data_IF_975029147234
#
_entry.id   IF_975029147234
#
_cell.length_a   1.000
_cell.length_b   1.000
_cell.length_c   1.000
_cell.angle_alpha   90.00
_cell.angle_beta   90.00
_cell.angle_gamma   90.00
#
_symmetry.space_group_name_H-M   'P 1'
#
loop_
_entity.id
_entity.type
_entity.pdbx_description
1 polymer ?
#
# COMPACT_ATOMS: atom_id res chain seq x y z
N UNK A 1 -14.43 -3.56 -39.94
CA UNK A 1 -14.00 -4.45 -39.11
C UNK A 1 -14.04 -4.20 -38.11
N UNK A 2 -15.48 -4.59 -37.09
CA UNK A 2 -15.94 -4.00 -36.04
C UNK A 2 -15.61 -5.34 -35.18
N UNK A 3 -14.69 -4.99 -33.97
CA UNK A 3 -14.72 -6.02 -33.23
C UNK A 3 -14.99 -4.90 -31.44
N UNK A 4 -16.15 -4.80 -31.08
CA UNK A 4 -16.68 -4.67 -29.52
C UNK A 4 -16.42 -5.60 -28.94
N UNK A 5 -15.82 -5.37 -28.13
CA UNK A 5 -15.58 -5.97 -26.32
C UNK A 5 -16.46 -5.61 -25.55
N UNK A 6 -17.32 -6.38 -25.12
CA UNK A 6 -18.11 -6.00 -23.57
C UNK A 6 -17.76 -5.41 -22.96
N UNK A 7 -17.04 -4.35 -21.78
CA UNK A 7 -16.69 -4.69 -20.58
C UNK A 7 -18.05 -5.03 -19.77
N UNK A 8 -17.41 -5.88 -18.82
CA UNK A 8 -18.74 -6.11 -17.39
C UNK A 8 -18.54 -5.42 -16.86
N UNK A 9 -19.70 -4.58 -16.40
CA UNK A 9 -20.36 -3.83 -15.41
C UNK A 9 -20.84 -4.73 -14.42
N UNK A 10 -19.96 -4.82 -12.79
CA UNK A 10 -20.31 -5.41 -11.33
C UNK A 10 -20.74 -4.48 -11.10
N UNK A 11 -22.58 -4.55 -11.37
CA UNK A 11 -24.16 -3.93 -10.76
C UNK A 11 -24.57 -5.09 -9.55
N UNK A 12 -24.19 -4.86 -8.95
CA UNK A 12 -24.98 -5.19 -7.26
C UNK A 12 -26.77 -4.87 -7.75
N UNK A 13 -27.97 -6.13 -8.33
CA UNK A 13 -28.97 -5.93 -8.04
C UNK A 13 -29.73 -7.35 -7.67
N UNK A 14 -30.44 -6.93 -6.91
CA UNK A 14 -31.37 -8.17 -6.33
C UNK A 14 -32.03 -8.06 -6.98
N UNK A 15 -32.56 -9.08 -8.04
CA UNK A 15 -33.82 -9.58 -8.10
C UNK A 15 -34.34 -11.07 -8.68
N UNK A 16 -34.74 -11.53 -8.20
CA UNK A 16 -35.22 -12.92 -8.38
C UNK A 16 -35.77 -13.51 -9.42
N UNK A 17 -35.32 -14.21 -10.36
CA UNK A 17 -36.13 -14.67 -11.60
C UNK A 17 -36.05 -16.24 -11.62
N UNK A 18 -36.77 -17.29 -11.16
CA UNK A 18 -36.73 -18.71 -11.64
C UNK A 18 -37.11 -18.78 -12.84
N UNK A 19 -36.51 -19.28 -13.91
CA UNK A 19 -36.81 -20.21 -15.21
C UNK A 19 -35.60 -21.61 -15.17
N UNK A 20 -36.94 -22.66 -15.55
CA UNK A 20 -36.46 -23.65 -16.02
C UNK A 20 -35.97 -23.64 -16.85
N UNK A 21 -34.78 -25.30 -16.64
CA UNK A 21 -34.55 -25.66 -17.83
C UNK A 21 -35.20 -27.59 -18.13
N UNK A 22 -35.19 -27.82 -19.84
CA UNK A 22 -35.29 -29.00 -19.97
C UNK A 22 -34.36 -30.22 -19.87
N UNK A 23 -34.60 -31.17 -19.38
CA UNK A 23 -33.61 -32.47 -20.19
C UNK A 23 -33.94 -32.89 -21.40
N UNK A 24 -32.60 -33.56 -21.63
CA UNK A 24 -32.30 -34.66 -22.87
C UNK A 24 -31.42 -34.72 -23.28
N UNK A 25 -29.95 -35.38 -23.74
CA UNK A 25 -30.16 -36.86 -23.86
C UNK A 25 -29.31 -36.99 -24.61
N UNK A 26 -28.27 -38.32 -24.04
CA UNK A 26 -27.41 -39.47 -24.62
C UNK A 26 -26.38 -39.21 -25.55
N UNK A 27 -25.34 -40.01 -25.25
CA UNK A 27 -24.51 -41.06 -26.25
C UNK A 27 -22.91 -41.08 -25.92
N UNK A 28 -22.50 -41.77 -25.78
CA UNK A 28 -22.46 -43.53 -25.49
C UNK A 28 -20.94 -43.88 -25.46
N UNK A 29 -21.00 -44.63 -24.21
CA UNK A 29 -19.53 -45.68 -23.94
C UNK A 29 -19.96 -46.60 -24.09
N UNK A 30 -19.14 -47.48 -24.41
CA UNK A 30 -18.94 -49.03 -24.00
C UNK A 30 -17.48 -49.38 -23.47
N UNK A 31 -17.13 -50.89 -22.70
CA UNK A 31 -17.86 -51.32 -21.54
C UNK A 31 -16.47 -51.31 -20.61
N UNK A 32 -16.97 -51.51 -19.35
CA UNK A 32 -16.68 -52.88 -18.42
C UNK A 32 -15.54 -53.19 -17.96
N UNK A 33 -14.95 -53.29 -16.44
CA UNK A 33 -14.89 -54.35 -15.89
C UNK A 33 -14.85 -53.66 -14.32
N UNK A 34 -16.39 -54.21 -13.68
CA UNK A 34 -16.34 -55.60 -12.63
C UNK A 34 -15.95 -55.10 -11.31
N UNK A 35 -17.19 -54.45 -10.39
CA UNK A 35 -17.21 -56.00 -9.20
C UNK A 35 -16.55 -55.11 -7.64
N UNK A 36 -16.91 -54.57 -6.74
CA UNK A 36 -17.52 -54.93 -5.67
C UNK A 36 -18.22 -54.15 -4.39
N UNK A 37 -19.25 -54.72 -4.50
CA UNK A 37 -20.42 -53.71 -3.83
C UNK A 37 -20.55 -54.82 -2.28
N UNK A 38 -20.20 -53.80 -1.18
CA UNK A 38 -21.23 -54.38 -0.21
C UNK A 38 -20.66 -52.88 1.31
N UNK A 39 -21.43 -52.75 1.97
CA UNK A 39 -21.59 -51.95 3.12
C UNK A 39 -22.02 -50.59 3.28
N UNK A 40 -23.05 -50.48 3.77
CA UNK A 40 -24.30 -49.63 4.32
C UNK A 40 -23.81 -49.48 6.14
N UNK A 41 -23.68 -47.98 6.03
CA UNK A 41 -23.54 -47.24 7.73
C UNK A 41 -23.65 -45.84 7.54
N UNK A 42 -24.72 -45.83 8.12
CA UNK A 42 -25.33 -43.90 8.60
C UNK A 42 -24.37 -44.09 10.29
N UNK A 43 -23.98 -42.73 9.98
CA UNK A 43 -23.62 -42.29 11.38
C UNK A 43 -23.36 -40.75 11.69
N UNK A 44 -24.11 -40.47 12.12
CA UNK A 44 -24.42 -38.67 12.36
C UNK A 44 -22.65 -38.41 13.99
N UNK A 45 -21.76 -37.78 13.60
CA UNK A 45 -21.10 -37.06 14.54
C UNK A 45 -21.02 -35.75 14.79
N UNK A 46 -21.19 -35.39 15.40
CA UNK A 46 -21.17 -33.71 15.50
C UNK A 46 -19.77 -33.65 15.78
N UNK A 47 -18.74 -32.40 15.12
CA UNK A 47 -16.99 -32.10 15.66
C UNK A 47 -17.68 -30.96 16.23
N UNK A 48 -17.14 -30.88 17.72
CA UNK A 48 -16.77 -29.08 19.06
C UNK A 48 -15.62 -28.70 18.06
N UNK A 49 -15.88 -27.52 18.23
CA UNK A 49 -14.99 -26.19 18.18
C UNK A 49 -13.52 -26.90 19.26
N UNK A 50 -12.62 -26.57 19.04
CA UNK A 50 -11.15 -26.91 19.46
C UNK A 50 -11.04 -25.20 20.25
N UNK A 51 -11.30 -24.76 21.25
CA UNK A 51 -11.03 -23.90 21.31
C UNK A 51 -9.50 -24.12 22.17
N UNK A 52 -8.67 -22.59 22.48
CA UNK A 52 -7.02 -22.78 22.76
C UNK A 52 -7.90 -21.93 24.23
N UNK A 53 -7.94 -23.07 25.39
CA UNK A 53 -7.59 -22.13 27.01
C UNK A 53 -5.91 -22.93 27.19
N UNK A 54 -5.04 -21.74 27.36
CA UNK A 54 -3.81 -22.50 28.44
C UNK A 54 -3.56 -21.05 29.02
N UNK A 55 -4.53 -21.13 30.37
CA UNK A 55 -4.57 -20.90 32.20
C UNK A 55 -2.65 -21.16 32.14
N UNK A 56 -1.79 -20.51 33.16
CA UNK A 56 -0.98 -20.15 33.78
C UNK A 56 -0.43 -19.15 34.43
N UNK A 57 -0.77 -19.00 35.29
CA UNK A 57 -0.12 -18.30 36.95
C UNK A 57 0.35 -19.24 37.26
N UNK A 58 1.75 -18.48 38.20
CA UNK A 58 1.56 -17.51 38.93
C UNK A 58 2.97 -17.21 39.58
N UNK A 59 3.91 -16.07 39.72
CA UNK A 59 5.07 -16.10 40.66
C UNK A 59 4.85 -14.55 40.91
N UNK A 60 4.30 -14.34 42.59
CA UNK A 60 4.51 -13.15 42.75
C UNK A 60 5.47 -13.23 43.62
N UNK A 61 6.24 -11.97 43.84
CA UNK A 61 6.48 -11.11 45.43
C UNK A 61 7.67 -10.10 45.09
N UNK A 62 7.43 -8.95 45.14
CA UNK A 62 8.41 -8.30 46.20
C UNK A 62 9.22 -7.01 45.85
N UNK A 63 9.04 -5.49 46.21
CA UNK A 63 10.30 -4.72 46.80
C UNK A 63 9.97 -3.47 46.47
N UNK A 64 9.62 -2.91 47.54
CA UNK A 64 9.76 -1.11 47.46
C UNK A 64 10.65 -0.46 47.34
N UNK A 65 11.08 0.40 47.06
CA UNK A 65 11.68 1.51 47.24
C UNK A 65 11.96 2.91 46.76
N UNK A 66 11.20 3.73 47.10
CA UNK A 66 10.91 4.88 47.36
C UNK A 66 12.17 5.75 47.75
N UNK A 67 12.60 7.25 46.56
CA UNK A 67 13.46 7.86 47.27
C UNK A 67 13.76 9.15 46.04
N UNK A 68 12.87 10.01 46.44
CA UNK A 68 12.95 11.63 46.74
C UNK A 68 13.97 12.52 44.96
N UNK A 69 13.33 13.83 45.12
CA UNK A 69 13.78 15.11 44.84
C UNK A 69 14.53 15.31 44.17
N UNK A 70 15.04 16.05 43.00
CA UNK A 70 15.96 16.66 42.69
C UNK A 70 15.89 18.02 41.05
N UNK A 71 15.00 19.28 42.04
CA UNK A 71 14.63 20.04 40.53
C UNK A 71 15.72 20.36 39.97
N UNK A 72 15.61 21.29 38.66
CA UNK A 72 16.17 22.77 38.58
C UNK A 72 15.13 22.92 37.12
N UNK A 73 14.43 24.15 36.99
CA UNK A 73 14.17 25.33 36.28
C UNK A 73 15.36 25.97 35.50
N UNK A 74 15.13 25.69 34.27
CA UNK A 74 16.31 26.49 33.59
C UNK A 74 15.43 27.25 32.77
N UNK A 75 15.17 28.43 32.61
CA UNK A 75 15.24 29.26 31.54
C UNK A 75 16.01 30.09 30.84
N UNK A 76 15.65 29.34 29.83
CA UNK A 76 16.70 29.79 28.70
C UNK A 76 15.77 30.36 26.92
N UNK A 77 15.40 31.99 27.50
CA UNK A 77 15.55 32.67 26.50
C UNK A 77 16.06 32.76 24.86
N UNK A 78 16.02 31.86 23.95
CA UNK A 78 16.54 32.07 23.15
C UNK A 78 15.98 31.95 21.59
N UNK A 79 15.76 33.39 21.60
CA UNK A 79 15.03 34.06 20.68
C UNK A 79 16.30 33.60 18.68
N UNK A 80 16.14 32.62 18.45
CA UNK A 80 16.62 32.23 17.04
C UNK A 80 15.29 32.03 15.92
N UNK A 81 15.58 32.96 15.11
CA UNK A 81 14.54 33.06 13.95
C UNK A 81 15.57 32.00 12.60
N UNK A 82 14.22 31.93 11.78
CA UNK A 82 14.81 31.05 10.69
C UNK A 82 14.45 29.26 10.76
N UNK A 83 13.39 28.79 11.44
CA UNK A 83 13.29 27.11 11.03
C UNK A 83 12.65 27.38 9.77
N UNK A 84 13.45 27.51 8.51
CA UNK A 84 13.17 27.19 7.19
C UNK A 84 12.48 25.53 7.39
N UNK A 85 11.12 25.63 6.73
CA UNK A 85 11.20 24.24 6.38
C UNK A 85 11.91 23.32 5.38
N UNK A 86 12.28 22.14 5.70
CA UNK A 86 13.11 21.58 4.62
C UNK A 86 12.37 20.74 3.79
N UNK A 87 11.42 21.10 4.22
CA UNK A 87 9.89 20.00 3.14
C UNK A 87 9.51 21.21 1.92
N UNK A 88 9.79 22.30 2.33
CA UNK A 88 9.22 23.95 1.06
C UNK A 88 9.71 23.67 -0.48
N UNK A 89 11.30 23.24 0.07
CA UNK A 89 12.09 23.10 -1.52
C UNK A 89 11.50 22.37 -2.37
N UNK A 90 11.12 21.23 -1.97
CA UNK A 90 10.72 19.87 -2.78
C UNK A 90 9.56 19.49 -3.42
N UNK A 91 9.09 20.84 -3.15
CA UNK A 91 7.66 20.82 -3.57
C UNK A 91 7.30 22.17 -3.88
N UNK A 92 8.11 22.83 -4.61
CA UNK A 92 7.83 24.39 -5.39
C UNK A 92 6.84 24.60 -6.53
N UNK A 93 6.74 23.00 -7.07
CA UNK A 93 5.61 23.52 -8.42
C UNK A 93 4.10 23.05 -7.57
N UNK A 94 3.95 22.96 -6.35
CA UNK A 94 2.59 22.55 -6.16
C UNK A 94 1.76 24.24 -6.15
N UNK A 95 0.44 23.95 -6.51
CA UNK A 95 -0.09 24.96 -6.34
C UNK A 95 -0.57 25.29 -4.81
N UNK A 96 -0.95 26.74 -5.33
CA UNK A 96 -1.17 27.37 -3.41
C UNK A 96 -2.21 26.71 -3.59
N UNK A 97 -3.10 26.53 -2.12
CA UNK A 97 -4.47 26.51 -1.32
C UNK A 97 -5.60 27.48 -1.84
N UNK A 98 -4.82 28.80 -1.99
CA UNK A 98 -6.11 29.48 -2.92
C UNK A 98 -6.37 29.06 -4.26
N UNK A 99 -5.78 28.35 -5.42
CA UNK A 99 -5.92 27.51 -6.25
C UNK A 99 -6.80 26.82 -6.11
N UNK A 100 -8.01 26.33 -5.18
CA UNK A 100 -8.65 25.42 -4.98
C UNK A 100 -10.55 26.39 -5.64
N UNK A 101 -10.95 25.53 -6.40
CA UNK A 101 -12.11 25.90 -7.13
C UNK A 101 -13.23 24.92 -6.65
N UNK A 102 -14.24 25.05 -5.89
CA UNK A 102 -15.40 24.62 -5.47
C UNK A 102 -16.61 25.37 -5.40
N UNK A 103 -17.78 25.12 -4.57
CA UNK A 103 -18.71 26.10 -3.87
C UNK A 103 -18.69 25.99 -2.11
N UNK A 104 -19.51 26.84 -1.55
CA UNK A 104 -19.60 26.85 -0.69
C UNK A 104 -20.81 26.24 0.44
N UNK A 105 -20.05 25.09 0.19
CA UNK A 105 -20.80 24.04 0.90
C UNK A 105 -20.15 23.75 2.33
N UNK A 106 -21.57 23.20 3.09
CA UNK A 106 -21.29 22.50 4.80
C UNK A 106 -20.00 21.75 5.04
N UNK A 107 -20.02 20.58 3.97
CA UNK A 107 -18.59 19.65 4.62
C UNK A 107 -17.58 19.94 3.90
N UNK A 108 -16.49 19.78 4.66
CA UNK A 108 -14.86 20.25 4.40
C UNK A 108 -14.22 18.76 4.59
N UNK A 109 -13.02 19.32 3.22
CA UNK A 109 -12.04 18.57 3.32
C UNK A 109 -11.01 19.24 4.21
N UNK A 110 -10.54 18.51 5.42
CA UNK A 110 -9.39 18.99 6.21
C UNK A 110 -8.46 18.38 5.60
N UNK A 111 -6.98 19.17 4.87
CA UNK A 111 -6.25 18.32 3.99
C UNK A 111 -4.85 19.08 5.45
N UNK A 112 -4.03 18.05 5.95
CA UNK A 112 -3.01 18.83 6.73
C UNK A 112 -1.49 18.66 6.11
N UNK A 113 -0.57 18.94 6.61
CA UNK A 113 0.85 19.20 6.20
C UNK A 113 1.44 17.55 5.80
N UNK A 114 0.53 16.61 6.60
CA UNK A 114 1.45 15.56 6.58
C UNK A 114 0.68 14.59 5.21
N UNK A 115 -0.41 15.01 4.74
CA UNK A 115 -0.74 14.84 3.65
C UNK A 115 0.22 14.23 1.97
N UNK A 116 1.05 13.68 2.41
CA UNK A 116 1.59 12.65 1.29
C UNK A 116 1.28 11.83 1.27
N UNK A 117 1.23 10.82 -0.01
CA UNK A 117 1.26 9.45 -0.18
C UNK A 117 2.07 9.11 -1.10
N UNK A 118 2.39 7.51 -0.77
CA UNK A 118 3.40 6.95 -1.99
C UNK A 118 2.74 5.80 -3.22
N UNK A 119 3.12 6.08 -4.14
CA UNK A 119 3.00 5.04 -4.84
C UNK A 119 3.14 3.41 -4.36
N UNK A 120 2.08 2.67 -4.18
CA UNK A 120 1.98 1.06 -4.23
C UNK A 120 2.30 0.32 -5.74
N UNK A 121 2.87 -0.38 -5.11
CA UNK A 121 3.82 -1.79 -5.98
C UNK A 121 2.17 -2.06 -7.04
N UNK A 122 2.86 -3.05 -7.62
CA UNK A 122 1.94 -3.95 -8.62
C UNK A 122 2.61 -5.63 -9.00
N UNK A 123 2.21 -6.20 -8.48
CA UNK A 123 2.85 -7.53 -8.27
C UNK A 123 3.21 -8.00 -9.88
N UNK A 124 2.60 -7.44 -10.73
CA UNK A 124 3.19 -8.21 -12.26
C UNK A 124 4.47 -7.50 -12.58
N UNK A 125 4.85 -6.83 -11.92
CA UNK A 125 5.97 -5.83 -12.35
C UNK A 125 7.28 -6.42 -11.97
N UNK A 126 8.38 -6.11 -12.38
CA UNK A 126 9.71 -6.40 -12.05
C UNK A 126 10.53 -5.22 -11.00
N UNK A 127 11.02 -5.21 -10.24
CA UNK A 127 11.79 -4.09 -9.36
C UNK A 127 12.23 -2.51 -10.14
N UNK A 128 12.87 -3.39 -11.07
CA UNK A 128 12.91 -2.24 -12.31
C UNK A 128 11.50 -1.46 -12.92
N UNK A 129 10.69 -2.23 -13.21
CA UNK A 129 9.40 -1.40 -13.35
C UNK A 129 8.66 -0.64 -11.90
N UNK A 130 9.02 -0.78 -10.89
CA UNK A 130 8.47 -0.37 -9.98
C UNK A 130 9.80 0.53 -9.51
N UNK A 131 10.94 0.62 -9.80
CA UNK A 131 11.97 1.60 -9.29
C UNK A 131 11.37 2.87 -10.21
N UNK A 132 10.97 2.16 -11.81
CA UNK A 132 10.51 3.38 -12.34
C UNK A 132 8.98 4.11 -12.47
N UNK A 133 8.52 2.89 -11.44
CA UNK A 133 7.17 3.65 -11.40
C UNK A 133 6.72 4.42 -10.08
N UNK A 134 7.33 4.33 -9.01
CA UNK A 134 7.88 5.29 -7.92
C UNK A 134 7.16 6.85 -8.19
N UNK A 135 6.30 6.94 -7.26
CA UNK A 135 5.57 8.39 -7.26
C UNK A 135 5.25 8.70 -5.60
N UNK A 136 5.33 10.10 -5.58
CA UNK A 136 4.38 10.46 -4.17
C UNK A 136 3.33 11.20 -5.08
N UNK A 137 2.62 11.57 -4.31
CA UNK A 137 1.48 12.41 -3.83
C UNK A 137 1.58 13.27 -2.94
N UNK A 138 0.98 14.28 -3.29
CA UNK A 138 0.88 15.39 -1.59
C UNK A 138 -0.28 16.27 -1.77
N UNK A 139 -1.06 16.20 -1.03
CA UNK A 139 -1.85 17.44 -1.56
C UNK A 139 -1.58 18.36 -0.04
N UNK A 140 -2.05 19.37 -1.08
CA UNK A 140 -2.02 20.85 -0.87
C UNK A 140 -2.38 21.41 0.49
N UNK A 141 -1.81 21.50 2.17
CA UNK A 141 -2.64 22.00 3.19
C UNK A 141 -3.56 22.68 3.17
N UNK A 142 -5.27 22.76 3.80
CA UNK A 142 -6.19 23.55 3.68
C UNK A 142 -7.32 22.80 4.11
N UNK A 143 -8.33 23.43 4.44
CA UNK A 143 -9.67 23.13 4.47
C UNK A 143 -10.50 23.36 3.18
N UNK A 144 -10.86 22.42 2.48
CA UNK A 144 -11.43 22.62 1.54
C UNK A 144 -13.28 22.24 1.56
N UNK A 145 -14.15 23.27 0.93
CA UNK A 145 -15.81 22.67 0.89
C UNK A 145 -15.60 21.74 0.27
N UNK A 146 -17.04 20.66 0.36
CA UNK A 146 -17.19 19.62 -0.34
C UNK A 146 -18.76 19.84 -0.42
N UNK A 147 -19.27 19.13 -1.40
CA UNK A 147 -20.45 19.27 -1.34
C UNK A 147 -21.85 18.19 -0.47
N UNK A 148 -22.74 18.73 -0.15
CA UNK A 148 -23.32 18.06 0.83
C UNK A 148 -24.89 17.21 0.33
N UNK A 149 -24.58 17.86 -1.25
CA UNK A 149 -25.67 17.07 -1.91
C UNK A 149 -25.60 16.43 -3.08
N UNK A 150 -26.44 15.70 -3.65
CA UNK A 150 -25.97 15.07 -4.80
C UNK A 150 -25.55 15.99 -6.11
N UNK A 151 -24.74 15.14 -7.25
CA UNK A 151 -24.50 16.01 -8.09
C UNK A 151 -23.00 16.10 -8.87
N UNK A 152 -23.03 17.07 -9.88
CA UNK A 152 -21.77 17.03 -10.70
C UNK A 152 -21.52 18.64 -9.84
N UNK A 153 -20.35 18.22 -9.94
CA UNK A 153 -19.41 20.42 -9.67
C UNK A 153 -18.47 20.35 -10.17
N UNK A 154 -18.26 21.64 -11.08
CA UNK A 154 -16.87 22.02 -10.99
C UNK A 154 -15.73 21.99 -9.82
N UNK A 155 -14.74 21.36 -9.72
CA UNK A 155 -14.02 21.13 -8.66
C UNK A 155 -12.37 20.80 -9.43
N UNK A 156 -11.54 21.37 -8.21
CA UNK A 156 -9.81 22.04 -8.30
C UNK A 156 -9.59 21.62 -6.98
N UNK A 157 -9.42 20.40 -6.66
CA UNK A 157 -8.08 20.27 -5.50
C UNK A 157 -6.81 20.26 -5.39
N UNK A 158 -5.82 21.38 -4.71
CA UNK A 158 -4.90 21.60 -4.83
C UNK A 158 -4.04 20.65 -4.62
N UNK A 159 -3.23 19.52 -5.48
CA UNK A 159 -2.63 18.72 -5.22
C UNK A 159 -1.38 18.69 -6.11
N UNK A 160 -0.10 18.25 -6.08
CA UNK A 160 0.69 17.90 -6.77
C UNK A 160 1.55 16.69 -6.87
N UNK A 161 2.09 16.11 -7.74
CA UNK A 161 2.72 14.88 -7.84
C UNK A 161 4.04 15.08 -8.14
N UNK A 162 4.71 13.88 -7.64
CA UNK A 162 6.38 13.96 -7.79
C UNK A 162 6.47 12.37 -8.70
N UNK A 163 7.18 12.41 -9.67
CA UNK A 163 7.78 11.25 -9.96
C UNK A 163 9.31 10.95 -10.63
N UNK A 164 9.62 9.70 -10.45
CA UNK A 164 10.82 9.35 -10.36
C UNK A 164 11.56 10.33 -11.16
N UNK A 165 13.19 10.86 -10.77
CA UNK A 165 14.16 12.00 -11.51
C UNK A 165 14.15 11.29 -13.21
N UNK A 166 14.53 12.13 -14.20
CA UNK A 166 13.94 12.01 -15.82
C UNK A 166 12.77 11.68 -15.87
N UNK A 167 11.89 11.94 -15.60
CA UNK A 167 10.10 12.15 -15.76
C UNK A 167 10.04 13.01 -15.75
N UNK A 168 9.09 13.27 -16.71
CA UNK A 168 8.09 14.40 -16.59
C UNK A 168 6.88 14.16 -15.96
N UNK A 169 7.28 14.80 -14.46
CA UNK A 169 5.69 15.28 -13.66
C UNK A 169 4.46 15.90 -14.23
N UNK A 170 3.30 15.72 -14.45
CA UNK A 170 2.00 16.01 -14.72
C UNK A 170 1.77 16.57 -13.46
N UNK A 171 1.09 17.60 -13.94
CA UNK A 171 0.76 19.16 -13.66
C UNK A 171 -0.72 19.83 -13.23
N UNK A 172 -1.25 20.19 -12.79
CA UNK A 172 -2.95 20.45 -12.67
C UNK A 172 -3.14 21.29 -13.91
N UNK A 173 -3.86 21.02 -15.23
CA UNK A 173 -4.08 21.22 -16.12
C UNK A 173 -5.43 22.57 -16.62
N UNK A 174 -6.35 21.74 -15.91
CA UNK A 174 -8.00 22.15 -15.34
C UNK A 174 -8.67 22.18 -14.40
N UNK A 175 -9.64 22.76 -14.41
CA UNK A 175 -10.98 22.05 -13.29
C UNK A 175 -11.34 21.04 -13.78
N UNK A 176 -11.58 20.03 -12.63
CA UNK A 176 -11.60 18.82 -12.50
C UNK A 176 -13.44 18.76 -12.32
N UNK A 177 -14.19 17.87 -12.71
CA UNK A 177 -15.11 17.24 -12.33
C UNK A 177 -15.57 16.54 -11.08
N UNK A 178 -16.12 16.54 -9.90
CA UNK A 178 -16.22 15.78 -8.69
C UNK A 178 -17.95 15.57 -8.74
N UNK A 179 -18.28 14.12 -9.19
CA UNK A 179 -19.50 13.59 -8.76
C UNK A 179 -19.40 13.31 -7.20
N UNK A 180 -20.71 14.00 -6.79
CA UNK A 180 -21.11 13.76 -5.42
C UNK A 180 -22.27 12.27 -5.26
N UNK A 181 -22.14 11.90 -4.62
CA UNK A 181 -23.59 10.63 -4.72
C UNK A 181 -24.01 10.92 -2.66
N UNK A 182 -24.46 11.63 -2.23
CA UNK A 182 -24.97 11.49 -1.02
C UNK A 182 -26.32 11.18 -0.67
N UNK A 183 -26.31 9.94 0.48
CA UNK A 183 -27.47 9.56 0.69
C UNK A 183 -27.71 9.79 2.31
N UNK A 184 -28.80 8.62 3.01
CA UNK A 184 -28.82 9.48 4.23
C UNK A 184 -27.62 8.43 5.54
N UNK A 185 -26.58 7.66 4.87
CA UNK A 185 -26.07 7.03 5.90
C UNK A 185 -24.53 6.90 5.08
N UNK A 186 -24.42 7.08 4.36
CA UNK A 186 -23.16 7.20 3.07
C UNK A 186 -23.18 7.81 1.93
N UNK A 187 -22.11 8.34 1.66
CA UNK A 187 -21.40 9.07 0.50
C UNK A 187 -20.53 8.67 -0.47
N UNK A 188 -20.64 8.84 -1.57
CA UNK A 188 -19.12 8.82 -2.29
C UNK A 188 -19.25 10.11 -3.40
N UNK A 189 -17.66 10.45 -2.97
CA UNK A 189 -17.29 11.84 -3.41
C UNK A 189 -16.01 11.21 -4.56
N UNK A 190 -16.46 11.29 -5.81
CA UNK A 190 -15.39 10.96 -7.12
C UNK A 190 -15.12 11.91 -7.72
N UNK A 191 -13.39 12.40 -7.33
CA UNK A 191 -13.16 13.36 -8.20
C UNK A 191 -11.80 12.97 -9.37
N UNK A 192 -12.44 13.49 -10.39
CA UNK A 192 -11.73 13.51 -11.87
C UNK A 192 -11.23 15.10 -12.32
N UNK A 193 -9.73 15.04 -11.91
CA UNK A 193 -8.44 16.26 -12.37
C UNK A 193 -7.68 15.84 -13.28
N UNK A 194 -8.05 16.43 -14.36
CA UNK A 194 -6.93 16.47 -15.46
C UNK A 194 -5.88 17.31 -15.41
N UNK A 195 -5.01 16.78 -15.65
CA UNK A 195 -3.25 16.67 -15.62
C UNK A 195 -2.41 16.86 -17.07
N UNK A 196 -1.29 17.65 -17.04
CA UNK A 196 -0.48 17.68 -18.22
C UNK A 196 0.90 17.82 -17.84
N UNK A 197 1.69 16.93 -18.63
CA UNK A 197 3.13 17.17 -18.35
C UNK A 197 3.87 18.41 -19.56
N UNK A 198 4.80 18.98 -19.42
CA UNK A 198 5.64 19.96 -19.97
C UNK A 198 5.33 19.50 -21.63
N UNK A 199 5.70 18.40 -21.93
CA UNK A 199 5.69 18.02 -23.47
C UNK A 199 3.86 17.59 -23.68
N UNK A 200 2.88 18.17 -23.21
CA UNK A 200 1.45 18.09 -23.06
C UNK A 200 0.81 16.67 -23.23
N UNK A 201 1.63 15.41 -22.71
CA UNK A 201 1.21 13.93 -22.03
C UNK A 201 0.49 14.56 -21.46
N UNK A 202 -1.37 13.87 -21.43
CA UNK A 202 -2.05 14.20 -20.89
C UNK A 202 -2.23 13.13 -19.97
N UNK A 203 -2.74 13.42 -18.39
CA UNK A 203 -2.88 12.22 -17.48
C UNK A 203 -4.35 13.10 -16.69
N UNK A 204 -4.70 12.18 -15.99
CA UNK A 204 -5.92 12.17 -14.99
C UNK A 204 -5.51 12.19 -13.44
N UNK A 205 -6.01 12.84 -12.15
CA UNK A 205 -5.77 12.34 -10.99
C UNK A 205 -7.43 12.00 -10.80
N UNK A 206 -7.52 10.85 -9.97
CA UNK A 206 -8.77 10.38 -9.63
C UNK A 206 -8.53 10.16 -8.10
N UNK A 207 -9.55 10.36 -7.51
CA UNK A 207 -10.29 10.51 -6.10
C UNK A 207 -11.07 10.04 -5.72
N UNK A 208 -11.12 8.93 -5.21
CA UNK A 208 -12.39 8.24 -4.70
C UNK A 208 -12.53 8.55 -2.95
N UNK A 209 -13.67 8.45 -2.76
CA UNK A 209 -13.87 9.28 -0.82
C UNK A 209 -15.24 8.59 -0.75
N UNK A 210 -15.25 7.69 0.40
CA UNK A 210 -16.34 7.29 0.34
C UNK A 210 -16.61 6.80 2.17
N UNK A 211 -17.78 6.75 2.67
CA UNK A 211 -18.10 6.49 4.05
C UNK A 211 -19.41 6.72 4.21
N UNK A 212 -19.43 6.66 5.83
CA UNK A 212 -20.42 7.02 6.43
C UNK A 212 -19.67 8.74 7.13
N UNK A 213 -20.27 9.63 7.14
CA UNK A 213 -20.11 10.68 7.62
C UNK A 213 -20.79 10.22 9.07
N UNK A 214 -20.02 10.79 10.46
CA UNK A 214 -20.51 10.95 11.63
C UNK A 214 -21.55 11.84 12.08
N UNK A 215 -22.27 11.02 12.70
CA UNK A 215 -23.64 11.91 13.21
C UNK A 215 -23.35 13.23 13.74
N UNK A 216 -23.72 14.77 12.79
CA UNK A 216 -23.15 16.05 13.42
C UNK A 216 -21.97 16.50 12.94
N UNK A 217 -20.94 15.39 12.30
CA UNK A 217 -20.00 15.69 11.56
C UNK A 217 -20.03 16.37 10.00
N UNK A 218 -19.32 17.31 9.97
CA UNK A 218 -18.76 17.84 8.55
C UNK A 218 -17.48 17.96 8.04
N UNK A 219 -16.58 17.08 8.77
CA UNK A 219 -15.19 17.54 8.35
C UNK A 219 -14.70 15.46 8.00
N UNK A 220 -14.25 15.59 6.68
CA UNK A 220 -13.07 14.76 6.43
C UNK A 220 -11.63 14.89 6.22
N UNK A 221 -10.69 13.91 7.28
CA UNK A 221 -9.45 14.47 7.08
C UNK A 221 -8.80 13.64 6.09
N UNK A 222 -7.65 14.33 5.81
CA UNK A 222 -6.47 13.50 4.93
C UNK A 222 -5.31 13.87 5.63
N UNK A 223 -4.56 12.91 5.98
CA UNK A 223 -3.54 13.49 6.93
C UNK A 223 -1.98 12.80 6.69
N UNK A 224 -2.39 11.41 5.27
CA UNK A 224 -1.32 10.95 5.42
C UNK A 224 -1.37 10.07 5.76
N UNK A 225 -2.06 9.57 6.37
CA UNK A 225 -2.58 8.07 7.47
C UNK A 225 -3.04 6.95 6.03
N UNK A 226 -2.22 5.64 6.92
CA UNK A 226 -3.08 4.32 6.00
C UNK A 226 -4.11 3.95 6.41
N UNK A 227 -5.33 3.63 5.22
CA UNK A 227 -6.58 3.27 5.63
C UNK A 227 -6.35 1.52 5.80
N UNK A 228 -7.20 1.10 7.54
CA UNK A 228 -6.96 0.04 7.79
C UNK A 228 -8.35 -0.11 7.39
N UNK A 229 -8.34 -1.17 6.27
CA UNK A 229 -9.35 -2.06 5.57
C UNK A 229 -10.34 -3.08 6.66
N UNK A 230 -9.35 -3.69 7.59
CA UNK A 230 -9.38 -4.89 8.33
C UNK A 230 -10.15 -4.53 9.54
N UNK A 231 -9.95 -3.61 9.96
CA UNK A 231 -10.54 -3.58 11.54
C UNK A 231 -12.41 -3.50 11.74
N UNK A 232 -12.84 -3.33 10.20
CA UNK A 232 -14.48 -3.50 9.91
C UNK A 232 -14.87 -1.88 11.01
N UNK A 233 -14.57 -1.16 11.26
CA UNK A 233 -14.32 -0.30 12.17
C UNK A 233 -14.38 1.38 11.05
N UNK A 234 -13.93 1.29 10.07
CA UNK A 234 -13.09 3.14 9.39
C UNK A 234 -14.68 3.24 8.81
N UNK A 235 -15.19 4.87 9.16
CA UNK A 235 -16.04 5.25 8.32
C UNK A 235 -15.92 5.72 7.09
N UNK A 236 -14.42 6.09 6.91
CA UNK A 236 -14.06 6.49 5.56
C UNK A 236 -13.04 5.48 4.82
N UNK A 237 -13.41 5.77 3.47
CA UNK A 237 -12.42 4.44 2.69
C UNK A 237 -12.63 6.02 1.32
N UNK A 238 -10.66 5.84 1.19
CA UNK A 238 -9.92 6.40 0.29
C UNK A 238 -9.08 5.42 -1.11
N UNK A 239 -9.27 6.39 -2.11
CA UNK A 239 -8.63 5.22 -3.48
C UNK A 239 -7.46 6.94 -4.22
N UNK A 240 -6.41 7.26 -3.94
CA UNK A 240 -6.33 7.84 -4.71
C UNK A 240 -5.39 7.25 -6.24
N UNK A 241 -5.28 7.94 -7.70
CA UNK A 241 -5.01 7.13 -8.94
C UNK A 241 -4.31 8.37 -9.58
N UNK A 242 -3.29 8.13 -10.18
CA UNK A 242 -2.95 8.86 -11.16
C UNK A 242 -2.74 7.89 -13.05
N UNK A 243 -3.44 8.28 -13.84
CA UNK A 243 -2.99 7.57 -14.86
C UNK A 243 -2.55 8.74 -16.08
N UNK A 244 -2.23 7.80 -17.29
CA UNK A 244 -1.88 8.68 -18.29
C UNK A 244 -3.03 8.43 -19.31
N UNK A 245 -3.72 9.58 -19.69
CA UNK A 245 -5.00 9.62 -20.11
C UNK A 245 -6.12 9.54 -18.97
N UNK A 246 -7.33 9.13 -19.37
CA UNK A 246 -8.82 9.22 -18.68
C UNK A 246 -9.00 8.65 -17.66
N UNK A 247 -7.93 8.20 -16.85
CA UNK A 247 -7.80 6.26 -16.16
C UNK A 247 -8.98 5.38 -16.61
N UNK A 248 -9.99 5.04 -17.80
CA UNK A 248 -10.71 3.85 -18.06
C UNK A 248 -9.87 2.85 -18.55
N UNK A 249 -8.89 3.35 -18.91
CA UNK A 249 -7.88 1.79 -19.52
C UNK A 249 -6.83 1.44 -18.85
N UNK A 250 -6.57 2.19 -17.52
CA UNK A 250 -5.70 1.90 -16.67
C UNK A 250 -4.50 2.17 -17.25
N UNK A 251 -3.66 2.81 -18.07
CA UNK A 251 -2.54 2.86 -18.84
C UNK A 251 -1.83 3.83 -17.66
N UNK A 252 -0.94 3.16 -17.66
CA UNK A 252 0.30 3.66 -16.59
C UNK A 252 0.06 4.60 -15.36
N UNK A 253 -1.01 3.54 -14.80
CA UNK A 253 -2.07 3.53 -13.44
C UNK A 253 -1.06 3.46 -12.32
N UNK A 254 -0.71 4.43 -11.72
CA UNK A 254 -0.35 4.35 -10.13
C UNK A 254 -1.36 5.08 -8.96
N UNK A 255 -1.37 4.11 -8.45
CA UNK A 255 -1.98 4.51 -6.95
C UNK A 255 -1.33 4.65 -5.70
N UNK A 256 -1.57 5.43 -4.89
CA UNK A 256 -1.30 5.50 -3.68
C UNK A 256 -1.67 5.37 -2.19
N UNK A 257 -1.19 5.06 -1.65
CA UNK A 257 -1.38 4.89 -0.54
C UNK A 257 -0.31 5.80 0.57
N UNK A 258 -0.47 5.53 1.75
CA UNK A 258 0.59 6.04 3.43
C UNK A 258 1.63 5.70 2.95
N UNK A 259 2.63 7.12 2.94
CA UNK A 259 4.10 7.01 2.47
C UNK A 259 5.31 6.26 4.13
N UNK A 260 4.04 6.27 5.25
CA UNK A 260 4.79 5.44 6.50
C UNK A 260 3.91 4.23 6.40
N UNK A 261 2.63 4.45 6.64
CA UNK A 261 1.85 2.95 7.30
C UNK A 261 2.17 3.33 8.62
N UNK A 262 2.13 4.00 9.63
CA UNK A 262 2.55 4.27 10.87
C UNK A 262 1.88 3.68 12.07
N UNK A 263 0.45 3.40 11.51
CA UNK A 263 -0.45 2.53 12.11
C UNK A 263 0.32 1.23 12.15
N UNK A 264 0.63 0.88 11.28
CA UNK A 264 0.66 -0.78 11.27
C UNK A 264 2.03 -0.85 11.75
N UNK A 265 2.17 -2.00 12.57
CA UNK A 265 3.44 -2.68 13.17
C UNK A 265 4.56 -3.34 11.65
N UNK A 266 5.66 -2.99 11.85
CA UNK A 266 6.84 -3.11 10.99
C UNK A 266 7.39 -4.27 11.33
N UNK A 267 6.51 -5.26 10.39
CA UNK A 267 7.78 -6.44 10.32
C UNK A 267 9.27 -6.59 9.80
N UNK A 268 10.31 -7.11 10.36
CA UNK A 268 11.33 -7.22 9.93
C UNK A 268 12.05 -8.65 9.26
N UNK A 269 12.55 -8.53 8.22
CA UNK A 269 13.39 -9.63 7.76
C UNK A 269 14.46 -9.37 7.80
N UNK A 270 15.34 -10.03 7.84
CA UNK A 270 16.87 -10.32 8.35
C UNK A 270 17.46 -11.52 7.76
N UNK A 271 18.80 -10.63 7.07
CA UNK A 271 19.72 -12.01 6.15
C UNK A 271 21.15 -11.62 6.45
N UNK A 272 21.82 -12.03 6.88
CA UNK A 272 23.60 -12.23 6.75
C UNK A 272 23.91 -13.08 5.83
N UNK A 273 24.75 -12.74 5.25
CA UNK A 273 25.39 -13.18 3.57
C UNK A 273 27.19 -12.87 3.56
N UNK A 274 27.56 -14.45 3.13
CA UNK A 274 29.06 -13.74 2.77
C UNK A 274 29.81 -11.54 2.52
N UNK A 275 29.92 -11.18 3.61
CA UNK A 275 30.56 -9.66 3.86
C UNK A 275 29.52 -8.78 4.48
N UNK A 276 28.39 -9.35 5.06
CA UNK A 276 27.45 -8.58 5.42
C UNK A 276 26.43 -8.86 6.18
N UNK A 277 25.41 -7.86 6.49
CA UNK A 277 23.93 -8.32 7.22
C UNK A 277 23.41 -7.33 6.72
N UNK A 278 22.28 -7.08 6.12
CA UNK A 278 20.65 -6.05 5.80
C UNK A 278 19.38 -6.84 6.93
N UNK A 279 18.53 -5.80 7.01
CA UNK A 279 17.47 -5.98 7.73
C UNK A 279 17.13 -5.03 6.83
N UNK A 280 15.27 -5.56 6.88
CA UNK A 280 14.24 -5.21 5.33
C UNK A 280 13.80 -4.29 6.87
N UNK A 281 12.82 -3.32 6.93
CA UNK A 281 11.57 -3.55 7.85
C UNK A 281 10.66 -2.71 6.61
N UNK A 282 9.56 -3.79 6.65
CA UNK A 282 8.03 -3.94 5.90
C UNK A 282 6.95 -3.39 6.47
N UNK A 283 5.91 -2.85 6.48
CA UNK A 283 4.76 -2.41 7.00
C UNK A 283 3.96 -2.81 5.82
N UNK A 284 2.82 -4.11 6.46
CA UNK A 284 1.89 -4.59 5.14
C UNK A 284 0.65 -3.89 5.91
N UNK A 285 -0.33 -3.21 5.44
CA UNK A 285 -1.27 -3.11 5.75
C UNK A 285 -2.20 -4.07 5.60
N UNK A 286 -3.89 -4.35 5.33
CA UNK A 286 -4.36 -4.70 4.90
C UNK A 286 -5.29 -5.11 3.99
N UNK A 287 -5.67 -5.74 2.96
CA UNK A 287 -6.44 -5.82 1.89
C UNK A 287 -7.62 -7.31 2.50
N UNK A 288 -8.82 -6.88 1.96
CA UNK A 288 -9.96 -8.38 2.21
C UNK A 288 -10.17 -8.70 0.24
N UNK A 289 -9.26 -8.51 -0.33
CA UNK A 289 -9.63 -8.92 -2.12
C UNK A 289 -8.60 -8.20 -3.33
N UNK A 290 -7.49 -7.34 -2.53
CA UNK A 290 -6.12 -7.64 -3.10
C UNK A 290 -5.04 -8.14 -2.33
N UNK A 291 -4.01 -8.05 -3.11
CA UNK A 291 -2.37 -7.69 -2.57
C UNK A 291 -2.44 -6.74 -1.39
N UNK A 292 -2.33 -6.79 -0.43
CA UNK A 292 -2.54 -6.17 0.64
C UNK A 292 -1.10 -4.98 0.29
N UNK A 293 -2.02 -3.77 0.35
CA UNK A 293 -1.24 -2.75 0.12
C UNK A 293 0.24 -2.61 1.15
N UNK A 294 1.54 -1.82 0.86
CA UNK A 294 2.24 -1.80 2.31
C UNK A 294 3.63 -0.69 1.61
N UNK A 295 4.78 -0.81 2.57
CA UNK A 295 5.75 0.28 2.47
C UNK A 295 7.16 -0.26 2.83
N UNK A 296 7.93 -0.64 1.89
CA UNK A 296 9.52 -0.82 2.32
C UNK A 296 9.93 0.32 3.19
N UNK A 297 10.02 0.63 4.68
CA UNK A 297 10.22 1.22 4.97
C UNK A 297 11.72 1.81 5.59
N UNK A 298 12.12 0.81 5.45
CA UNK A 298 13.79 1.01 6.29
C UNK A 298 14.20 -0.29 5.45
N UNK A 299 16.12 -0.16 5.51
CA UNK A 299 17.02 -1.02 5.16
C UNK A 299 17.93 -0.83 6.12
N UNK A 300 18.84 -1.49 6.99
CA UNK A 300 19.84 -0.88 7.54
C UNK A 300 20.69 -2.36 7.56
N UNK A 301 22.28 -2.26 7.46
CA UNK A 301 23.18 -3.62 7.36
C UNK A 301 24.13 -3.21 7.22
N UNK A 302 24.93 -3.80 6.72
CA UNK A 302 26.84 -3.95 6.89
C UNK A 302 27.06 -4.12 4.99
N UNK A 303 27.96 -3.64 4.46
CA UNK A 303 28.44 -4.50 3.11
C UNK A 303 30.37 -4.31 3.20
N UNK A 304 30.89 -5.57 3.15
CA UNK A 304 32.37 -5.51 2.80
C UNK A 304 32.84 -4.01 4.13
N UNK A 305 32.08 -4.13 6.18
CA UNK A 305 32.59 -3.91 6.65
C UNK A 305 32.18 -2.37 6.86
N UNK A 306 31.34 -2.43 5.79
CA UNK A 306 30.88 -0.76 5.92
C UNK A 306 28.89 -0.56 6.12
N UNK A 307 29.02 -0.05 7.03
CA UNK A 307 27.80 0.53 7.50
C UNK A 307 26.59 1.28 6.22
N UNK A 308 25.21 1.10 6.41
CA UNK A 308 24.08 1.75 5.32
C UNK A 308 22.94 1.70 6.45
N UNK A 309 22.74 2.48 6.08
CA UNK A 309 20.83 3.33 6.90
C UNK A 309 20.18 3.44 5.93
N UNK A 310 19.21 3.08 5.10
CA UNK A 310 18.44 3.94 3.83
C UNK A 310 16.86 4.00 4.48
N UNK A 311 16.11 5.28 4.54
CA UNK A 311 14.94 5.11 4.55
C UNK A 311 14.52 6.14 3.54
N UNK A 312 15.43 6.34 2.45
CA UNK A 312 14.88 7.47 0.96
C UNK A 312 13.91 6.62 0.42
N UNK A 313 12.35 6.58 0.48
CA UNK A 313 11.47 6.55 -0.55
C UNK A 313 12.08 5.77 -1.91
N UNK A 314 12.86 7.00 -2.53
CA UNK A 314 13.14 6.39 -3.87
C UNK A 314 14.13 5.59 -4.20
N UNK A 315 15.26 5.46 -2.93
CA UNK A 315 15.82 4.00 -2.89
C UNK A 315 15.79 2.91 -2.27
N UNK A 316 14.44 2.65 -2.08
CA UNK A 316 13.45 1.49 -1.47
C UNK A 316 12.88 0.95 -2.11
N UNK A 317 13.16 0.01 -2.73
CA UNK A 317 12.23 -0.56 -3.95
C UNK A 317 11.80 -2.24 -3.28
N UNK A 318 10.73 -2.41 -3.79
CA UNK A 318 9.88 -3.65 -3.11
C UNK A 318 8.88 -4.00 -4.36
N UNK A 319 8.29 -5.42 -4.51
CA UNK A 319 7.91 -5.86 -5.13
C UNK A 319 7.37 -7.22 -4.44
N UNK A 320 6.02 -7.38 -4.10
CA UNK A 320 5.61 -8.59 -3.69
C UNK A 320 5.03 -9.15 -4.87
N UNK A 321 5.05 -11.03 -4.86
CA UNK A 321 4.62 -11.65 -5.79
C UNK A 321 3.32 -12.38 -4.82
N UNK A 322 2.14 -12.05 -5.78
CA UNK A 322 1.52 -12.69 -5.56
C UNK A 322 1.01 -12.66 -4.08
N UNK A 323 -0.02 -11.91 -3.44
CA UNK A 323 -0.35 -11.53 -2.32
C UNK A 323 0.41 -11.93 -0.76
N UNK A 324 1.63 -11.16 -1.07
CA UNK A 324 3.45 -11.50 -0.39
C UNK A 324 3.83 -13.11 -0.33
N UNK A 325 3.22 -14.21 -0.86
CA UNK A 325 3.81 -15.33 -0.64
C UNK A 325 5.21 -15.39 -1.16
N UNK A 326 5.77 -14.32 -2.09
CA UNK A 326 7.09 -14.25 -2.36
C UNK A 326 7.41 -12.82 -2.25
N UNK A 327 8.48 -12.03 -1.63
CA UNK A 327 8.88 -10.79 -2.20
C UNK A 327 10.40 -10.39 -2.62
N UNK A 328 10.32 -9.67 -3.58
CA UNK A 328 11.50 -8.88 -4.16
C UNK A 328 11.84 -7.59 -3.29
N UNK A 329 13.20 -7.40 -3.12
CA UNK A 329 13.47 -6.17 -2.36
C UNK A 329 14.96 -5.24 -3.45
N UNK A 330 15.01 -4.09 -3.38
CA UNK A 330 16.56 -3.75 -4.07
C UNK A 330 16.60 -2.60 -3.12
N UNK A 331 17.36 -2.15 -1.87
CA UNK A 331 18.30 -0.81 -1.27
C UNK A 331 18.99 -0.23 -2.25
N UNK A 332 19.09 0.93 -2.96
CA UNK A 332 19.87 1.53 -3.08
C UNK A 332 20.98 2.63 -1.85
N UNK A 333 22.02 2.60 -1.85
CA UNK A 333 22.99 3.37 -0.90
C UNK A 333 22.82 4.52 -1.57
N UNK A 334 23.16 5.31 -0.51
CA UNK A 334 23.12 7.04 -0.67
C UNK A 334 24.82 7.42 -1.63
N UNK A 335 26.07 6.40 -1.34
CA UNK A 335 26.79 6.26 -2.02
C UNK A 335 26.94 4.61 -2.36
N UNK A 336 27.76 4.70 -3.69
CA UNK A 336 28.49 3.23 -3.58
C UNK A 336 29.35 2.77 -2.77
N UNK A 337 28.96 1.15 -2.22
CA UNK A 337 30.22 0.66 -1.52
C UNK A 337 30.71 -0.18 -2.39
N UNK A 338 32.07 0.20 -2.47
CA UNK A 338 33.05 -0.26 -3.43
C UNK A 338 32.45 -0.33 -4.82
N UNK A 339 32.38 -1.39 -5.45
CA UNK A 339 31.85 -1.39 -6.83
C UNK A 339 30.29 -1.41 -6.85
N UNK A 340 29.81 -1.88 -5.86
CA UNK A 340 27.94 -1.79 -5.95
C UNK A 340 27.54 -0.33 -5.50
N UNK A 341 26.15 -0.48 -5.72
CA UNK A 341 25.39 1.18 -5.91
C UNK A 341 24.36 0.35 -4.41
N UNK A 342 24.16 -0.92 -4.66
CA UNK A 342 23.06 -1.34 -3.65
C UNK A 342 23.24 -3.06 -3.48
N UNK A 343 21.98 -3.49 -2.94
CA UNK A 343 21.69 -4.67 -2.52
C UNK A 343 20.17 -4.87 -3.16
N UNK A 344 20.36 -6.17 -3.95
CA UNK A 344 18.80 -6.92 -4.34
C UNK A 344 18.85 -8.51 -4.12
N UNK A 345 17.65 -8.33 -3.34
CA UNK A 345 16.87 -9.62 -2.69
C UNK A 345 15.55 -9.99 -3.19
N UNK A 346 15.62 -11.18 -3.82
CA UNK A 346 14.52 -11.92 -4.22
C UNK A 346 14.25 -12.91 -4.39
N UNK A 347 13.15 -13.49 -4.07
CA UNK A 347 12.33 -14.84 -3.64
C UNK A 347 12.29 -15.03 -1.93
N UNK A 348 11.75 -13.85 -1.10
CA UNK A 348 12.16 -13.70 0.07
C UNK A 348 10.42 -14.32 0.38
N UNK A 349 10.22 -16.01 0.78
CA UNK A 349 9.76 -16.17 1.42
C UNK A 349 8.94 -16.35 3.07
N UNK A 350 8.22 -15.95 3.70
CA UNK A 350 7.87 -15.45 4.91
C UNK A 350 7.38 -16.86 5.48
N UNK A 351 6.90 -18.09 4.24
CA UNK A 351 5.66 -18.52 5.02
C UNK A 351 6.60 -20.40 4.74
N UNK A 352 7.75 -20.47 3.96
CA UNK A 352 8.42 -21.11 3.83
C UNK A 352 9.26 -21.98 4.96
N UNK A 353 9.13 -21.38 5.69
CA UNK A 353 10.34 -21.65 7.29
C UNK A 353 9.22 -22.45 8.13
N UNK A 354 7.78 -22.71 7.96
CA UNK A 354 7.02 -23.08 8.76
C UNK A 354 7.16 -24.93 9.05
N UNK A 355 7.21 -24.99 10.27
CA UNK A 355 7.60 -26.83 10.37
C UNK A 355 6.18 -27.82 9.88
N UNK A 356 5.47 -27.26 8.65
CA UNK A 356 4.31 -27.83 8.28
C UNK A 356 4.78 -28.58 7.20
N UNK A 357 5.75 -27.79 6.45
CA UNK A 357 6.42 -28.82 4.99
C UNK A 357 7.95 -29.04 5.24
N UNK A 358 8.20 -29.91 5.87
CA UNK A 358 9.92 -29.85 5.80
C UNK A 358 10.76 -30.35 4.49
N UNK A 359 9.74 -30.50 3.32
CA UNK A 359 9.82 -31.01 1.96
C UNK A 359 10.56 -29.85 0.89
N UNK A 360 9.56 -28.36 1.97
CA UNK A 360 9.73 -27.13 1.02
C UNK A 360 11.36 -26.16 0.86
N UNK A 361 11.92 -26.45 2.27
CA UNK A 361 13.06 -26.18 2.45
C UNK A 361 14.15 -26.10 1.40
N UNK A 362 14.15 -26.94 -0.02
CA UNK A 362 15.19 -26.35 -1.11
C UNK A 362 14.24 -25.94 -1.82
N UNK A 363 13.14 -25.17 -2.40
CA UNK A 363 12.65 -24.79 -2.84
C UNK A 363 12.28 -22.74 -2.46
N UNK A 364 12.88 -22.65 -1.39
CA UNK A 364 12.44 -21.39 -0.91
C UNK A 364 13.52 -20.61 -0.22
N UNK A 365 15.06 -20.77 -1.25
CA UNK A 365 15.87 -19.59 -1.15
C UNK A 365 15.92 -18.73 -2.09
N UNK A 366 16.18 -17.97 -0.96
CA UNK A 366 16.50 -16.17 -1.26
C UNK A 366 17.87 -15.95 -1.86
N UNK A 367 17.63 -15.15 -2.89
CA UNK A 367 18.70 -15.00 -3.59
C UNK A 367 19.14 -13.37 -3.15
N UNK A 368 20.38 -13.46 -2.96
CA UNK A 368 21.43 -12.02 -2.93
C UNK A 368 21.92 -11.39 -3.75
N UNK A 369 21.94 -10.75 -4.47
CA UNK A 369 23.46 -9.86 -5.59
C UNK A 369 23.52 -8.37 -5.12
N UNK A 370 24.15 -8.09 -5.25
CA UNK A 370 25.08 -6.96 -5.36
C UNK A 370 24.69 -6.27 -7.08
N UNK A 371 24.20 -4.69 -6.78
CA UNK A 371 23.56 -4.38 -7.86
C UNK A 371 23.68 -2.92 -8.14
N UNK A 372 24.44 -2.70 -9.68
CA UNK A 372 24.84 -1.51 -9.86
C UNK A 372 23.75 -0.34 -9.89
N UNK A 373 23.33 0.87 -10.33
CA UNK A 373 23.06 1.92 -10.37
C UNK A 373 21.60 1.36 -10.74
N UNK A 374 21.52 0.55 -11.97
CA UNK A 374 20.22 0.44 -12.76
C UNK A 374 19.49 -0.78 -12.02
N UNK A 375 20.03 -1.46 -11.16
CA UNK A 375 19.68 -2.52 -10.51
C UNK A 375 20.38 -4.02 -11.06
N UNK A 376 20.92 -3.39 -11.95
CA UNK A 376 21.52 -4.97 -12.66
C UNK A 376 22.23 -5.55 -11.63
N UNK A 377 22.34 -7.18 -11.33
CA UNK A 377 23.34 -8.27 -10.72
C UNK A 377 24.91 -8.11 -11.44
N UNK A 378 25.64 -7.28 -10.32
CA UNK A 378 27.08 -7.33 -10.79
C UNK A 378 27.54 -9.00 -10.24
N UNK A 379 27.27 -8.99 -8.64
CA UNK A 379 27.99 -10.25 -8.30
C UNK A 379 26.76 -10.75 -7.44
N UNK A 380 26.66 -12.34 -7.10
CA UNK A 380 25.78 -13.08 -6.40
C UNK A 380 26.67 -13.51 -5.10
N UNK A 381 25.88 -13.18 -3.80
CA UNK A 381 26.58 -13.44 -2.83
C UNK A 381 25.42 -14.56 -1.99
N UNK A 382 26.66 -15.49 -1.06
CA UNK A 382 25.43 -16.84 -0.55
C UNK A 382 24.98 -16.03 0.61
N UNK A 383 23.90 -16.64 0.88
CA UNK A 383 23.40 -16.15 2.36
C UNK A 383 23.43 -17.34 3.13
N UNK A 384 24.14 -16.45 4.90
CA UNK A 384 24.18 -17.77 5.52
C UNK A 384 23.07 -17.86 6.54
N UNK A 385 22.60 -16.99 6.89
CA UNK A 385 21.05 -16.85 7.29
C UNK A 385 20.06 -15.98 6.97
N UNK A 386 18.78 -16.29 7.15
CA UNK A 386 17.69 -16.00 7.11
C UNK A 386 16.48 -15.62 8.07
N UNK A 387 16.34 -14.61 8.63
CA UNK A 387 15.37 -15.34 10.07
C UNK A 387 13.81 -13.45 9.19
N UNK A 388 12.74 -13.91 10.21
CA UNK A 388 12.22 -13.25 10.53
C UNK A 388 11.34 -12.61 11.54
N UNK A 389 11.35 -11.16 11.84
CA UNK A 389 10.66 -10.76 13.09
C UNK A 389 9.29 -10.44 13.00
N UNK A 390 8.41 -10.30 14.03
CA UNK A 390 6.75 -9.53 13.31
C UNK A 390 7.03 -8.59 14.67
#
# INVERSE_FOLDING_TARGET
MLFRFAGIFIGFALLGLTVGLPACSKNDNPPDAAVDTSGEGDGDADAPDAGCDADGAAGDDGGLADERDGGAAGDGDGSGDAGGDPGSSLWGWCPASTEYIGGDWKWRLRVTESALYCGTFDESRSLEEERYRKSQLRFVAGDYPLPNTSGEYPFRLPVCLKFLEGQETPLLASTGLLRADIGDLHFNLQLHQPLLTSSGTAWEFVMYLSGVMPAGGDTITLDGSHMNQCTGTTPLFFDFFACRGDCQDWVDARMFDSCDFSEIAEGVHQLTFSGGSIEIGLRIGCSMASTEPGIFSRATGTLDGTAFDQRDYWKLIYNPQHHHFSRDAAVLFERPIGPACGIKVEGMDPFCCRPLRPDCYNECQSTLSLIDCDLAAIEKRAIETESWEK
#
